data_IF_834718047560
#
_entry.id   IF_834718047560
#
_cell.length_a   1.000
_cell.length_b   1.000
_cell.length_c   1.000
_cell.angle_alpha   90.00
_cell.angle_beta   90.00
_cell.angle_gamma   90.00
#
_symmetry.space_group_name_H-M   'P 1'
#
loop_
_entity.id
_entity.type
_entity.pdbx_description
1 polymer ?
#
# COMPACT_ATOMS: atom_id res chain seq x y z
N UNK A 1 -11.79 -9.44 38.57
CA UNK A 1 -10.75 -9.00 37.31
C UNK A 1 -11.38 -8.19 36.49
N UNK A 2 -12.38 -9.55 35.21
CA UNK A 2 -13.00 -9.45 34.09
C UNK A 2 -14.52 -8.53 34.44
N UNK A 3 -15.30 -9.06 35.77
CA UNK A 3 -16.67 -8.90 35.91
C UNK A 3 -16.43 -7.40 36.39
N UNK A 4 -15.19 -7.00 37.24
CA UNK A 4 -14.87 -5.81 37.94
C UNK A 4 -14.69 -4.80 36.44
N UNK A 5 -13.81 -4.87 35.67
CA UNK A 5 -13.29 -4.09 34.61
C UNK A 5 -15.00 -4.01 33.45
N UNK A 6 -15.49 -5.02 33.37
CA UNK A 6 -17.24 -4.85 33.11
C UNK A 6 -17.63 -4.00 33.16
N UNK A 7 -17.90 -4.31 34.68
CA UNK A 7 -18.81 -3.10 35.61
C UNK A 7 -17.83 -1.77 35.38
N UNK A 8 -17.35 -1.42 35.57
CA UNK A 8 -16.34 -0.43 35.39
C UNK A 8 -16.57 0.17 33.78
N UNK A 9 -16.54 -0.76 33.02
CA UNK A 9 -16.70 0.08 31.53
C UNK A 9 -18.31 0.67 31.60
N UNK A 10 -19.37 -0.46 31.61
CA UNK A 10 -20.46 -0.05 31.61
C UNK A 10 -21.58 0.54 32.70
N UNK A 11 -20.54 1.21 33.65
CA UNK A 11 -20.88 1.58 34.72
C UNK A 11 -22.46 1.03 35.97
N UNK A 12 -22.19 0.03 35.46
CA UNK A 12 -23.36 -0.36 36.12
C UNK A 12 -22.91 -2.34 37.02
N UNK A 13 -23.33 -2.82 37.89
CA UNK A 13 -23.08 -4.16 38.37
C UNK A 13 -23.18 -5.46 37.39
N UNK A 14 -22.23 -5.90 36.88
CA UNK A 14 -22.27 -7.13 35.76
C UNK A 14 -21.74 -8.54 36.55
N UNK A 15 -23.11 -9.38 36.32
CA UNK A 15 -22.85 -10.69 36.62
C UNK A 15 -22.51 -11.35 35.77
N UNK A 16 -21.22 -12.33 35.84
CA UNK A 16 -20.72 -13.25 34.96
C UNK A 16 -21.40 -14.68 35.64
N UNK A 17 -22.05 -15.36 34.77
CA UNK A 17 -21.95 -16.84 35.00
C UNK A 17 -21.66 -17.67 33.64
N UNK A 18 -20.97 -19.26 34.70
CA UNK A 18 -20.93 -20.29 33.85
C UNK A 18 -22.07 -21.11 33.62
N UNK A 19 -22.11 -20.96 32.23
CA UNK A 19 -23.39 -22.26 32.46
C UNK A 19 -22.80 -24.09 32.61
N UNK A 20 -23.39 -24.50 33.45
CA UNK A 20 -22.56 -26.04 33.74
C UNK A 20 -23.99 -27.03 32.95
N UNK A 21 -24.86 -26.82 32.19
CA UNK A 21 -26.04 -27.98 31.52
C UNK A 21 -26.89 -26.94 30.74
N UNK A 22 -27.73 -27.88 29.91
CA UNK A 22 -28.70 -27.39 29.10
C UNK A 22 -27.56 -26.43 28.18
N UNK A 23 -28.71 -25.57 26.86
CA UNK A 23 -28.18 -25.10 25.63
C UNK A 23 -27.41 -23.85 26.02
N UNK A 24 -27.57 -23.08 27.12
CA UNK A 24 -26.32 -22.13 27.21
C UNK A 24 -24.93 -23.22 27.81
N UNK A 25 -24.94 -23.99 28.12
CA UNK A 25 -23.23 -24.71 28.20
C UNK A 25 -22.85 -25.11 26.51
N UNK A 26 -23.95 -25.51 26.10
CA UNK A 26 -23.32 -26.22 24.55
C UNK A 26 -23.20 -24.55 23.96
N UNK A 27 -23.49 -23.80 24.05
CA UNK A 27 -22.84 -22.51 23.19
C UNK A 27 -21.71 -22.34 23.77
N UNK A 28 -21.46 -22.53 25.42
CA UNK A 28 -20.25 -21.74 26.02
C UNK A 28 -19.21 -22.82 25.36
N UNK A 29 -19.90 -24.54 25.25
CA UNK A 29 -18.36 -25.28 24.64
C UNK A 29 -18.00 -25.08 23.20
N UNK A 30 -18.89 -24.76 22.19
CA UNK A 30 -18.91 -23.68 20.99
C UNK A 30 -18.16 -22.69 20.76
N UNK A 31 -18.30 -22.11 21.48
CA UNK A 31 -17.53 -20.03 22.02
C UNK A 31 -16.00 -21.19 22.29
N UNK A 32 -15.76 -21.86 23.30
CA UNK A 32 -14.81 -22.71 23.81
C UNK A 32 -13.94 -23.24 22.50
N UNK A 33 -14.54 -23.94 21.67
CA UNK A 33 -13.78 -24.63 20.30
C UNK A 33 -13.30 -23.56 19.60
N UNK A 34 -14.58 -22.73 19.19
CA UNK A 34 -13.64 -21.62 18.19
C UNK A 34 -12.32 -20.72 18.57
N UNK A 35 -13.13 -20.54 20.17
CA UNK A 35 -11.46 -19.56 20.93
C UNK A 35 -10.10 -20.88 20.25
N UNK A 36 -10.07 -21.85 20.69
CA UNK A 36 -9.24 -22.85 20.31
C UNK A 36 -8.87 -23.09 19.45
N UNK A 37 -9.62 -23.09 18.05
CA UNK A 37 -9.63 -23.22 16.77
C UNK A 37 -8.48 -22.05 16.19
N UNK A 38 -8.99 -20.77 16.64
CA UNK A 38 -8.64 -19.37 16.80
C UNK A 38 -7.32 -19.49 17.45
N UNK A 39 -6.83 -19.65 18.02
CA UNK A 39 -5.54 -20.24 19.22
C UNK A 39 -4.71 -20.69 18.08
N UNK A 40 -4.78 -22.19 17.61
CA UNK A 40 -4.20 -22.90 17.39
C UNK A 40 -3.73 -22.23 15.85
N UNK A 41 -4.85 -22.05 14.78
CA UNK A 41 -4.73 -21.73 13.67
C UNK A 41 -3.37 -20.28 13.45
N UNK A 42 -3.49 -19.25 14.60
CA UNK A 42 -3.09 -17.91 15.00
C UNK A 42 -1.23 -18.51 15.56
N UNK A 43 -1.45 -19.44 15.87
CA UNK A 43 0.14 -20.14 16.28
C UNK A 43 1.18 -20.52 15.00
N UNK A 44 0.04 -21.56 14.76
CA UNK A 44 0.47 -21.87 13.48
C UNK A 44 0.86 -21.25 11.87
N UNK A 45 0.03 -20.02 11.76
CA UNK A 45 0.14 -18.88 10.64
C UNK A 45 1.28 -17.81 11.39
N UNK A 46 1.43 -17.78 12.78
CA UNK A 46 3.31 -16.99 13.13
C UNK A 46 4.07 -17.92 12.62
N UNK A 47 4.26 -19.20 13.34
CA UNK A 47 5.29 -20.07 13.09
C UNK A 47 5.46 -20.03 11.61
N UNK A 48 4.80 -20.46 10.30
CA UNK A 48 4.89 -20.29 9.04
C UNK A 48 5.11 -19.04 8.59
N UNK A 49 5.34 -17.88 9.12
CA UNK A 49 5.67 -16.21 8.85
C UNK A 49 6.79 -16.00 9.14
N UNK A 50 7.23 -16.67 10.57
CA UNK A 50 8.81 -16.36 10.97
C UNK A 50 9.48 -17.29 10.11
N UNK A 51 8.91 -18.64 10.21
CA UNK A 51 9.90 -19.49 9.00
C UNK A 51 10.11 -19.15 7.70
N UNK A 52 8.88 -18.01 7.06
CA UNK A 52 9.30 -17.70 6.11
C UNK A 52 10.30 -16.47 5.90
N UNK A 53 10.60 -15.79 7.03
CA UNK A 53 11.65 -14.30 7.34
C UNK A 53 12.63 -15.28 7.56
N UNK A 54 12.98 -16.62 8.23
CA UNK A 54 14.08 -17.44 8.61
C UNK A 54 14.55 -17.62 7.07
N UNK A 55 13.99 -18.23 6.12
CA UNK A 55 14.20 -18.69 4.77
C UNK A 55 15.07 -17.48 3.80
N UNK A 56 13.97 -16.15 4.39
CA UNK A 56 14.80 -15.52 2.91
C UNK A 56 15.93 -14.41 4.15
N UNK A 57 16.51 -14.76 5.03
CA UNK A 57 17.71 -14.54 5.25
C UNK A 57 18.83 -15.58 5.49
N UNK A 58 18.04 -16.64 5.08
CA UNK A 58 19.58 -17.45 5.09
C UNK A 58 19.48 -17.34 3.03
N UNK A 59 18.39 -17.76 2.57
CA UNK A 59 18.86 -17.65 1.16
C UNK A 59 19.58 -16.29 0.28
N UNK A 60 18.97 -15.16 1.42
CA UNK A 60 19.75 -13.95 0.70
C UNK A 60 21.10 -13.21 1.54
N UNK A 61 21.19 -14.09 2.45
CA UNK A 61 22.08 -13.74 3.62
C UNK A 61 22.50 -12.51 4.21
N UNK A 62 20.99 -12.49 4.74
CA UNK A 62 20.68 -10.67 4.85
C UNK A 62 21.53 -10.90 6.56
N UNK A 63 21.84 -9.76 7.07
CA UNK A 63 22.45 -9.64 8.46
C UNK A 63 21.69 -9.99 9.64
N UNK A 64 20.58 -9.92 9.53
CA UNK A 64 19.86 -9.92 10.33
C UNK A 64 18.10 -10.50 10.26
N UNK A 65 17.31 -11.08 10.62
CA UNK A 65 15.66 -11.69 10.30
C UNK A 65 15.05 -10.10 10.02
N UNK A 66 14.86 -10.20 8.73
CA UNK A 66 14.28 -9.12 8.34
C UNK A 66 12.29 -9.54 8.83
N UNK A 67 12.62 -8.69 10.10
CA UNK A 67 10.59 -8.16 10.41
C UNK A 67 10.10 -7.58 9.92
N UNK A 68 11.33 -6.03 9.87
CA UNK A 68 10.38 -5.16 9.14
C UNK A 68 11.36 -4.70 8.09
N UNK A 69 10.51 -4.46 6.90
CA UNK A 69 10.57 -4.47 5.85
C UNK A 69 9.68 -3.67 5.13
N UNK A 70 10.82 -2.60 4.36
CA UNK A 70 10.23 -1.31 3.61
C UNK A 70 10.34 -1.73 1.84
N UNK A 71 9.50 -1.46 1.20
CA UNK A 71 9.73 -1.57 -0.10
C UNK A 71 8.85 -0.33 -0.40
N UNK A 72 9.73 -0.24 -1.79
CA UNK A 72 9.98 1.21 -2.35
C UNK A 72 9.55 1.17 -4.09
N UNK A 73 8.32 1.55 -4.78
CA UNK A 73 7.88 1.69 -5.81
C UNK A 73 7.77 3.28 -6.35
N UNK A 74 8.48 3.78 -7.04
CA UNK A 74 8.44 4.86 -7.84
C UNK A 74 7.72 4.55 -8.89
N UNK A 75 6.58 5.66 -9.44
CA UNK A 75 5.53 5.06 -10.01
C UNK A 75 5.33 6.93 -10.77
N UNK A 76 5.99 6.96 -11.95
CA UNK A 76 5.78 8.09 -13.20
C UNK A 76 4.56 8.37 -13.71
N UNK A 77 3.27 8.91 -13.71
CA UNK A 77 1.92 9.52 -14.35
C UNK A 77 2.75 10.82 -14.95
N UNK A 78 2.79 11.13 -16.43
CA UNK A 78 2.62 11.69 -17.77
C UNK A 78 3.72 12.71 -17.12
N UNK A 79 4.74 13.07 -16.72
CA UNK A 79 5.65 13.89 -16.51
C UNK A 79 5.27 14.96 -14.96
N UNK A 80 4.65 15.19 -14.73
CA UNK A 80 4.22 16.51 -13.44
C UNK A 80 4.00 16.33 -11.83
N UNK A 81 3.23 14.64 -12.04
CA UNK A 81 3.40 14.44 -10.38
C UNK A 81 3.73 12.72 -10.10
N UNK A 82 5.17 12.76 -10.37
CA UNK A 82 6.00 11.64 -9.70
C UNK A 82 5.64 11.25 -8.39
N UNK A 83 5.44 10.18 -7.66
CA UNK A 83 5.21 9.66 -6.43
C UNK A 83 6.02 8.29 -6.51
N UNK A 84 6.98 8.48 -5.04
CA UNK A 84 7.22 7.10 -4.36
C UNK A 84 6.10 6.52 -3.34
N UNK A 85 5.69 5.92 -3.12
CA UNK A 85 5.68 5.15 -2.73
C UNK A 85 6.32 4.19 -1.35
N UNK A 86 6.26 3.36 -0.10
CA UNK A 86 6.89 3.37 0.73
C UNK A 86 5.99 2.35 1.37
N UNK A 87 5.95 1.26 1.26
CA UNK A 87 5.16 0.20 1.76
C UNK A 87 5.74 -0.38 3.29
N UNK A 88 5.26 -0.76 4.45
CA UNK A 88 6.22 -1.40 5.68
C UNK A 88 5.21 -3.01 6.03
N UNK A 89 5.80 -3.80 6.10
CA UNK A 89 5.59 -5.20 6.52
C UNK A 89 6.89 -4.94 7.70
N UNK A 90 5.48 -5.81 8.72
CA UNK A 90 5.86 -6.16 10.08
C UNK A 90 5.84 -7.98 10.22
N UNK A 91 6.79 -8.37 10.73
CA UNK A 91 6.21 -10.08 10.83
C UNK A 91 5.51 -10.54 10.37
N UNK A 92 6.35 -10.26 8.69
CA UNK A 92 5.29 -10.78 7.37
C UNK A 92 4.19 -10.49 6.84
N UNK A 93 3.67 -9.38 8.26
CA UNK A 93 2.01 -8.56 7.68
C UNK A 93 2.16 -6.95 7.66
N UNK A 94 1.38 -6.78 6.76
CA UNK A 94 1.29 -5.36 6.26
C UNK A 94 0.67 -4.17 7.35
N UNK A 95 2.25 -3.44 7.80
CA UNK A 95 1.87 -2.33 8.68
C UNK A 95 1.09 -0.78 7.99
N UNK A 96 0.35 -1.08 7.55
CA UNK A 96 -0.42 -0.03 6.75
C UNK A 96 -0.54 1.14 7.94
N UNK A 97 -0.68 1.80 8.98
CA UNK A 97 -0.10 2.61 9.54
C UNK A 97 1.24 3.44 9.52
N UNK A 98 2.44 2.40 9.13
CA UNK A 98 3.73 3.25 8.49
C UNK A 98 3.57 3.42 7.14
N UNK A 99 3.08 3.34 6.25
CA UNK A 99 3.07 3.60 5.04
C UNK A 99 3.25 5.50 4.18
N UNK A 100 3.95 5.53 3.51
CA UNK A 100 4.27 6.67 3.27
C UNK A 100 4.11 7.04 1.64
N UNK A 101 3.90 7.92 1.67
CA UNK A 101 3.55 8.87 0.10
C UNK A 101 4.87 9.82 0.25
N UNK A 102 6.06 9.97 -1.30
CA UNK A 102 6.57 11.16 -1.21
C UNK A 102 6.48 11.53 -2.30
N UNK A 103 6.32 12.58 -2.06
CA UNK A 103 5.63 13.55 -3.93
C UNK A 103 7.00 14.21 -3.98
N UNK A 104 7.34 13.47 -5.41
CA UNK A 104 8.51 14.17 -5.69
C UNK A 104 8.72 15.88 -6.17
N UNK A 105 9.70 16.63 -5.99
CA UNK A 105 10.00 18.07 -5.86
C UNK A 105 10.86 18.82 -6.90
N UNK A 106 12.16 17.73 -6.73
CA UNK A 106 13.15 18.39 -7.36
C UNK A 106 13.45 17.65 -9.16
N UNK A 107 12.64 17.04 -9.83
CA UNK A 107 12.87 16.18 -10.77
C UNK A 107 11.94 16.72 -11.91
N UNK A 108 12.08 17.78 -12.64
CA UNK A 108 10.98 17.79 -13.92
C UNK A 108 11.00 16.64 -15.30
N UNK A 109 11.80 15.99 -15.25
CA UNK A 109 11.81 15.04 -16.53
C UNK A 109 11.57 13.65 -15.90
N UNK A 110 11.42 12.72 -16.73
CA UNK A 110 11.25 11.22 -16.31
C UNK A 110 12.43 10.66 -16.01
N UNK A 111 13.16 10.64 -14.60
CA UNK A 111 14.61 10.48 -14.42
C UNK A 111 13.88 9.14 -12.79
N UNK A 112 13.71 7.94 -12.80
CA UNK A 112 13.22 6.85 -11.99
C UNK A 112 14.42 7.04 -10.55
N UNK A 113 15.49 7.10 -11.38
CA UNK A 113 16.85 6.95 -10.19
C UNK A 113 16.97 7.99 -9.52
N UNK A 114 16.56 9.40 -10.14
CA UNK A 114 16.57 10.39 -9.34
C UNK A 114 15.83 10.53 -8.60
N UNK A 115 14.58 10.05 -8.85
CA UNK A 115 13.41 10.23 -8.09
C UNK A 115 13.75 8.74 -6.86
N UNK A 116 13.62 7.84 -7.11
CA UNK A 116 14.18 6.79 -6.17
C UNK A 116 15.32 7.58 -4.99
N UNK A 117 16.48 7.92 -5.46
CA UNK A 117 17.45 8.72 -4.69
C UNK A 117 16.61 10.06 -3.31
N UNK A 118 15.86 11.19 -4.51
CA UNK A 118 15.22 11.67 -3.45
C UNK A 118 14.33 11.21 -2.50
N UNK A 119 13.30 9.93 -2.73
CA UNK A 119 12.40 9.13 -1.72
C UNK A 119 13.36 8.57 -0.65
N UNK A 120 14.88 7.38 -1.12
CA UNK A 120 15.35 7.10 -0.14
C UNK A 120 15.90 8.17 0.87
N UNK A 121 16.27 9.27 0.49
CA UNK A 121 17.56 10.18 1.00
C UNK A 121 16.45 10.84 2.02
N UNK A 122 15.12 11.37 1.93
CA UNK A 122 14.31 12.17 2.88
C UNK A 122 14.13 10.75 3.59
N UNK A 123 13.57 9.61 3.33
CA UNK A 123 12.94 8.71 4.12
C UNK A 123 14.44 8.37 5.24
N UNK A 124 15.28 8.42 4.97
CA UNK A 124 16.79 7.69 5.50
C UNK A 124 17.36 9.18 6.63
N UNK A 125 16.87 10.39 6.15
CA UNK A 125 17.31 11.69 7.09
C UNK A 125 15.94 11.98 8.31
N UNK A 126 15.24 11.50 7.49
CA UNK A 126 13.71 11.03 8.93
C UNK A 126 14.31 10.18 10.05
N UNK A 127 13.81 10.60 11.05
CA UNK A 127 13.75 10.18 12.79
C UNK A 127 12.89 8.46 12.86
N UNK A 128 12.20 8.33 11.57
CA UNK A 128 11.42 6.87 11.74
C UNK A 128 12.15 5.62 12.41
N UNK A 129 12.06 4.73 12.89
CA UNK A 129 12.53 3.54 13.02
C UNK A 129 13.60 2.74 11.65
N UNK A 130 14.55 2.35 11.99
CA UNK A 130 15.41 1.43 10.53
C UNK A 130 14.78 0.31 10.01
N UNK A 131 14.55 0.41 9.07
CA UNK A 131 13.94 -1.05 8.35
C UNK A 131 15.45 -2.62 8.51
N UNK A 132 14.87 -3.77 8.61
CA UNK A 132 15.68 -5.02 8.61
C UNK A 132 16.20 -4.65 7.65
N UNK A 133 15.47 -4.83 6.51
CA UNK A 133 15.25 -4.85 4.86
C UNK A 133 14.74 -4.03 4.01
N UNK A 134 15.39 -3.69 2.80
CA UNK A 134 14.83 -2.75 2.05
C UNK A 134 14.90 -3.29 1.02
N UNK A 135 13.64 -3.15 0.58
CA UNK A 135 13.18 -4.12 -1.08
C UNK A 135 13.07 -2.46 -2.17
N UNK A 136 13.76 -2.48 -2.95
CA UNK A 136 13.35 -2.00 -4.37
C UNK A 136 12.84 -2.59 -5.21
N UNK A 137 11.13 -1.62 -6.19
CA UNK A 137 10.72 -2.29 -6.53
C UNK A 137 11.52 -2.38 -7.99
N UNK A 138 12.53 -3.04 -8.77
CA UNK A 138 13.18 -2.97 -9.77
C UNK A 138 14.18 -3.59 -9.98
N UNK A 139 15.29 -3.35 -10.62
CA UNK A 139 16.59 -4.15 -10.79
C UNK A 139 17.80 -3.61 -10.58
N UNK A 140 18.95 -3.60 -10.86
CA UNK A 140 19.86 -3.60 -10.42
C UNK A 140 19.96 -2.08 -10.14
N UNK A 141 19.56 -1.05 -11.08
CA UNK A 141 19.81 0.29 -11.03
C UNK A 141 19.00 1.21 -10.08
N UNK A 142 17.68 0.07 -9.44
CA UNK A 142 17.61 1.04 -8.81
C UNK A 142 17.94 0.24 -7.07
N UNK A 143 17.95 -1.02 -7.27
CA UNK A 143 19.47 -1.30 -6.42
C UNK A 143 20.64 -0.43 -6.06
N UNK A 144 21.51 -0.12 -7.03
CA UNK A 144 22.70 1.01 -6.88
C UNK A 144 21.90 2.07 -6.59
N UNK A 145 21.43 2.61 -6.94
CA UNK A 145 20.70 4.29 -6.36
C UNK A 145 20.54 3.81 -4.65
N UNK A 146 19.99 3.31 -4.45
CA UNK A 146 19.62 2.45 -2.71
C UNK A 146 20.89 2.76 -1.67
N UNK A 147 21.69 1.75 -2.38
CA UNK A 147 22.51 1.68 -2.09
C UNK A 147 23.92 2.60 -1.81
N UNK A 148 24.22 3.39 -2.89
CA UNK A 148 24.68 5.05 -3.00
C UNK A 148 23.62 5.46 -1.90
N UNK A 149 22.81 5.48 -1.66
CA UNK A 149 22.14 7.18 -1.01
C UNK A 149 22.80 6.48 0.53
N UNK A 150 22.35 5.01 1.06
CA UNK A 150 22.35 4.61 2.22
C UNK A 150 24.37 4.77 2.57
N UNK A 151 25.25 4.50 1.91
CA UNK A 151 26.85 4.70 1.64
C UNK A 151 26.46 6.18 2.55
N UNK A 152 26.03 7.22 1.62
CA UNK A 152 26.28 8.51 1.56
C UNK A 152 25.89 9.44 2.85
N UNK A 153 24.72 8.54 3.62
CA UNK A 153 23.88 8.61 5.17
C UNK A 153 24.94 7.79 5.82
N UNK A 154 25.79 7.53 5.44
CA UNK A 154 26.84 6.27 6.52
C UNK A 154 25.69 5.09 7.06
N UNK A 155 24.69 4.54 6.27
CA UNK A 155 23.56 4.06 6.91
C UNK A 155 23.78 2.13 6.54
N UNK A 156 23.93 1.17 7.44
CA UNK A 156 24.38 -0.26 7.13
C UNK A 156 23.07 -0.95 7.20
N UNK A 157 22.57 -1.05 6.09
CA UNK A 157 21.48 -1.69 5.80
C UNK A 157 21.68 -2.94 4.63
N UNK A 158 20.62 -3.92 4.68
CA UNK A 158 20.35 -5.01 3.88
C UNK A 158 19.05 -4.38 2.78
N UNK A 159 19.84 -4.84 2.08
CA UNK A 159 19.27 -4.26 0.74
C UNK A 159 18.69 -4.80 -0.75
N UNK A 160 17.79 -5.21 -1.26
CA UNK A 160 17.36 -6.00 -2.91
C UNK A 160 16.83 -5.12 -3.57
N UNK A 161 16.88 -5.80 -4.98
CA UNK A 161 16.09 -5.22 -6.18
C UNK A 161 14.54 -6.64 -6.19
N UNK A 162 14.07 -5.94 -6.41
CA UNK A 162 13.10 -6.91 -6.51
C UNK A 162 12.28 -6.71 -8.31
N UNK A 163 12.37 -7.33 -9.09
CA UNK A 163 12.07 -7.36 -10.76
C UNK A 163 11.40 -8.60 -11.23
N UNK A 164 10.19 -8.19 -11.60
CA UNK A 164 9.36 -9.21 -11.92
C UNK A 164 10.12 -9.15 -13.88
N UNK A 165 10.14 -10.93 -14.21
CA UNK A 165 10.54 -10.97 -15.68
C UNK A 165 9.30 -10.31 -16.42
N UNK A 166 10.10 -9.59 -17.21
CA UNK A 166 9.91 -9.16 -18.49
C UNK A 166 9.48 -10.63 -19.58
N UNK A 167 8.31 -11.00 -19.83
CA UNK A 167 8.18 -11.63 -21.03
C UNK A 167 9.14 -11.20 -22.65
N UNK A 168 10.18 -12.09 -21.96
CA UNK A 168 11.03 -11.69 -23.45
C UNK A 168 10.69 -12.34 -24.36
N UNK A 169 11.03 -11.92 -25.91
CA UNK A 169 10.05 -12.73 -27.29
C UNK A 169 10.74 -14.19 -27.19
N UNK A 170 11.47 -14.31 -26.64
CA UNK A 170 12.01 -15.90 -26.45
C UNK A 170 11.10 -16.72 -25.74
N UNK A 171 10.19 -16.37 -24.35
CA UNK A 171 9.29 -16.73 -23.94
C UNK A 171 8.23 -17.20 -24.70
N UNK A 172 7.74 -15.96 -25.50
CA UNK A 172 6.58 -16.31 -26.21
C UNK A 172 7.01 -17.47 -27.08
N UNK A 173 7.82 -17.23 -27.94
CA UNK A 173 8.60 -18.47 -29.00
C UNK A 173 8.20 -19.78 -28.23
N UNK A 174 8.70 -19.99 -26.98
CA UNK A 174 8.36 -20.93 -26.35
C UNK A 174 6.99 -21.55 -25.71
N UNK A 175 5.99 -20.52 -25.73
CA UNK A 175 4.55 -21.00 -25.30
C UNK A 175 4.16 -21.55 -26.10
N UNK A 176 4.57 -21.30 -28.19
CA UNK A 176 4.28 -21.86 -29.41
C UNK A 176 4.39 -23.29 -29.04
N UNK A 177 5.65 -23.62 -28.16
CA UNK A 177 5.75 -25.00 -28.00
C UNK A 177 4.96 -26.09 -26.90
N UNK A 178 4.03 -25.60 -26.09
CA UNK A 178 3.87 -26.17 -25.61
C UNK A 178 3.74 -25.88 -23.81
N UNK A 179 5.27 -25.46 -23.81
CA UNK A 179 5.82 -25.23 -22.04
C UNK A 179 5.37 -23.63 -21.93
N UNK A 180 4.45 -23.77 -20.77
CA UNK A 180 4.29 -22.64 -19.85
C UNK A 180 5.70 -22.32 -19.02
N UNK A 181 6.23 -21.20 -19.22
CA UNK A 181 7.03 -20.77 -18.72
C UNK A 181 6.54 -19.90 -17.19
N UNK A 182 6.87 -19.86 -16.32
CA UNK A 182 6.08 -19.80 -15.17
C UNK A 182 7.35 -18.55 -14.95
N UNK A 183 6.81 -17.29 -15.21
CA UNK A 183 7.58 -15.83 -15.01
C UNK A 183 7.81 -16.45 -13.54
N UNK A 184 9.13 -15.84 -13.26
CA UNK A 184 9.86 -15.91 -11.81
C UNK A 184 10.09 -14.34 -11.30
N UNK A 185 10.41 -14.07 -10.26
CA UNK A 185 10.54 -12.70 -10.37
C UNK A 185 11.80 -12.99 -9.24
N UNK A 186 12.70 -12.19 -9.77
CA UNK A 186 14.26 -12.10 -9.71
C UNK A 186 15.17 -10.86 -8.72
N UNK A 187 15.38 -11.74 -7.99
CA UNK A 187 15.84 -10.77 -6.29
C UNK A 187 17.73 -10.68 -6.99
N UNK A 188 17.59 -8.98 -6.71
CA UNK A 188 19.02 -8.84 -7.02
C UNK A 188 19.86 -8.21 -5.76
N UNK A 189 21.11 -8.77 -5.85
CA UNK A 189 21.91 -8.43 -4.33
C UNK A 189 23.08 -8.09 -4.58
N UNK A 190 23.21 -6.58 -3.80
CA UNK A 190 24.12 -6.75 -3.56
C UNK A 190 25.59 -6.72 -4.39
N UNK A 191 26.80 -6.67 -5.00
CA UNK A 191 27.66 -7.47 -5.15
C UNK A 191 27.72 -8.59 -6.13
N UNK A 192 26.41 -8.89 -6.28
CA UNK A 192 26.09 -10.13 -7.08
C UNK A 192 25.60 -9.90 -8.87
N UNK A 193 26.60 -10.44 -9.55
CA UNK A 193 26.28 -10.05 -11.36
C UNK A 193 25.03 -10.43 -11.28
N UNK A 194 24.53 -11.95 -10.88
CA UNK A 194 23.54 -12.82 -11.09
C UNK A 194 22.54 -12.58 -10.11
N UNK A 195 20.90 -12.43 -10.82
CA UNK A 195 19.80 -12.66 -9.39
C UNK A 195 19.66 -14.13 -9.50
N UNK A 196 18.98 -13.87 -8.06
CA UNK A 196 18.57 -14.98 -6.95
C UNK A 196 17.66 -15.56 -7.34
N UNK A 197 17.17 -16.68 -7.64
CA UNK A 197 15.57 -17.19 -7.67
C UNK A 197 14.91 -17.99 -6.72
N UNK A 198 13.91 -17.58 -6.01
CA UNK A 198 13.27 -18.19 -4.70
C UNK A 198 12.32 -19.16 -4.99
N UNK A 199 11.56 -19.47 -6.17
CA UNK A 199 11.47 -20.84 -6.69
C UNK A 199 11.22 -21.85 -5.88
N UNK A 200 12.32 -22.42 -5.38
CA UNK A 200 12.47 -23.53 -4.52
C UNK A 200 11.78 -23.37 -2.77
N UNK A 201 11.90 -22.18 -2.63
CA UNK A 201 11.35 -21.59 -1.17
C UNK A 201 9.82 -20.73 -1.74
N UNK A 202 8.84 -21.59 -1.43
CA UNK A 202 7.61 -20.91 -2.41
C UNK A 202 7.12 -20.04 -0.94
N UNK A 203 7.57 -20.34 0.10
CA UNK A 203 6.83 -19.18 1.69
C UNK A 203 7.95 -17.89 1.64
N UNK A 204 8.77 -17.82 1.31
CA UNK A 204 10.03 -16.35 1.04
C UNK A 204 9.45 -15.72 -0.24
N UNK A 205 9.15 -16.52 -1.38
CA UNK A 205 8.81 -16.01 -2.93
C UNK A 205 7.63 -15.37 -2.34
N UNK A 206 6.47 -16.16 -1.85
CA UNK A 206 5.20 -15.43 -1.89
C UNK A 206 5.46 -14.25 -0.71
N UNK A 207 6.26 -14.46 0.43
CA UNK A 207 6.17 -13.00 0.97
C UNK A 207 6.55 -11.67 0.41
N UNK A 208 7.74 -11.72 -0.62
CA UNK A 208 8.38 -10.82 -1.03
C UNK A 208 7.34 -10.62 -2.72
N UNK A 209 6.96 -11.52 -3.36
CA UNK A 209 5.87 -10.94 -3.76
C UNK A 209 4.60 -10.46 -3.84
N UNK A 210 4.51 -10.53 -2.06
CA UNK A 210 2.83 -9.84 -1.02
C UNK A 210 3.65 -8.59 -0.89
N UNK A 211 4.88 -8.60 -0.77
CA UNK A 211 5.54 -7.23 -0.54
C UNK A 211 5.26 -6.27 -1.35
N UNK A 212 6.32 -6.60 -2.89
CA UNK A 212 5.92 -5.66 -4.26
C UNK A 212 4.49 -5.18 -4.69
N UNK A 213 3.41 -6.79 -4.62
CA UNK A 213 2.56 -5.99 -5.16
C UNK A 213 1.52 -5.20 -4.18
N UNK A 214 1.82 -5.62 -2.95
CA UNK A 214 1.39 -4.16 -2.10
C UNK A 214 2.00 -2.55 -2.35
N UNK A 215 3.41 -2.84 -2.38
CA UNK A 215 3.56 -1.39 -2.70
C UNK A 215 2.97 -0.70 -4.21
N UNK A 216 3.06 -1.61 -5.37
CA UNK A 216 2.69 -1.55 -6.55
C UNK A 216 1.24 -0.90 -6.31
N UNK A 217 0.10 -1.79 -5.58
CA UNK A 217 -0.97 -1.60 -5.29
C UNK A 217 -1.74 -0.25 -4.41
N UNK A 218 -0.17 0.27 -3.60
CA UNK A 218 -0.24 1.62 -3.14
C UNK A 218 -0.19 2.57 -3.79
N UNK A 219 1.04 2.25 -4.95
CA UNK A 219 1.22 2.84 -5.77
C UNK A 219 -0.03 3.81 -6.62
N UNK A 220 -0.48 2.19 -7.39
CA UNK A 220 -1.74 2.95 -8.23
C UNK A 220 -2.92 3.24 -7.59
N UNK A 221 -3.06 2.99 -6.59
CA UNK A 221 -4.87 3.54 -5.31
C UNK A 221 -4.18 5.54 -5.29
N UNK A 222 -2.52 5.98 -5.38
CA UNK A 222 -2.89 7.06 -4.71
C UNK A 222 -2.84 7.53 -6.81
N UNK A 223 -2.29 7.46 -7.60
CA UNK A 223 -2.35 7.62 -8.98
C UNK A 223 -3.75 7.89 -9.45
N UNK A 224 -5.24 6.54 -9.08
CA UNK A 224 -6.24 7.03 -9.37
C UNK A 224 -6.97 7.76 -9.05
N UNK A 225 -6.32 8.61 -7.50
CA UNK A 225 -6.98 9.47 -6.70
C UNK A 225 -6.54 11.12 -7.22
N UNK A 226 -5.27 11.02 -7.60
CA UNK A 226 -4.50 12.48 -8.11
C UNK A 226 -5.82 12.22 -9.67
N UNK A 227 -6.01 11.44 -10.32
CA UNK A 227 -6.32 11.43 -11.93
C UNK A 227 -7.36 12.06 -11.73
N UNK A 228 -8.46 11.60 -10.82
CA UNK A 228 -10.22 11.73 -10.11
C UNK A 228 -10.00 13.40 -10.09
N UNK A 229 -9.00 13.96 -8.86
CA UNK A 229 -8.50 15.16 -8.86
C UNK A 229 -8.52 16.33 -10.01
N UNK A 230 -7.52 15.67 -10.81
CA UNK A 230 -7.48 16.47 -12.05
C UNK A 230 -8.45 16.30 -12.72
N UNK A 231 -9.27 15.52 -13.14
CA UNK A 231 -10.29 14.86 -14.11
C UNK A 231 -11.28 16.32 -13.67
N UNK A 232 -11.54 15.93 -12.37
CA UNK A 232 -12.49 16.83 -11.78
C UNK A 232 -12.51 18.40 -11.86
N UNK A 233 -11.12 18.66 -11.49
CA UNK A 233 -10.89 20.02 -11.63
C UNK A 233 -10.89 20.66 -12.66
N UNK A 234 -10.45 19.59 -14.26
CA UNK A 234 -11.09 20.47 -15.38
C UNK A 234 -12.50 20.33 -15.42
N UNK A 235 -13.32 19.35 -15.26
CA UNK A 235 -14.80 19.73 -15.46
C UNK A 235 -15.13 20.59 -14.88
N UNK A 236 -14.99 21.17 -13.54
CA UNK A 236 -14.85 22.38 -12.52
C UNK A 236 -14.51 23.25 -13.54
N UNK A 237 -13.50 23.47 -14.22
CA UNK A 237 -12.53 24.62 -14.91
C UNK A 237 -13.71 25.06 -16.23
N UNK A 238 -14.51 24.34 -16.74
CA UNK A 238 -15.84 24.28 -17.40
C UNK A 238 -16.45 24.99 -17.06
N UNK A 239 -17.25 24.92 -16.17
CA UNK A 239 -18.44 25.66 -15.50
C UNK A 239 -18.08 26.89 -15.54
N UNK A 240 -18.96 28.03 -15.99
CA UNK A 240 -18.53 29.74 -16.10
C UNK A 240 -19.17 30.12 -14.46
N UNK A 241 -18.46 30.90 -14.49
CA UNK A 241 -18.74 30.96 -12.70
C UNK A 241 -17.64 30.59 -11.57
N UNK A 242 -17.15 29.48 -11.81
CA UNK A 242 -17.03 28.39 -10.73
C UNK A 242 -15.40 28.72 -10.33
N UNK A 243 -14.94 29.82 -9.68
CA UNK A 243 -13.69 30.31 -9.39
C UNK A 243 -12.62 29.48 -8.90
N UNK A 244 -11.54 29.44 -8.32
CA UNK A 244 -10.82 28.69 -7.57
C UNK A 244 -11.09 28.36 -5.81
N UNK A 245 -11.90 29.77 -5.76
CA UNK A 245 -12.05 29.51 -3.83
C UNK A 245 -13.66 28.71 -3.58
N UNK A 246 -14.25 28.87 -5.11
CA UNK A 246 -15.78 27.96 -4.63
C UNK A 246 -15.69 26.43 -4.91
N UNK A 247 -14.25 26.31 -6.09
CA UNK A 247 -14.19 24.86 -5.71
C UNK A 247 -13.41 24.47 -4.80
N UNK A 248 -12.74 25.33 -3.80
CA UNK A 248 -12.09 24.89 -2.35
C UNK A 248 -13.57 24.89 -1.93
N UNK A 249 -14.37 25.34 -1.43
CA UNK A 249 -15.34 25.08 -0.72
C UNK A 249 -16.27 24.11 -0.84
N UNK A 250 -16.68 24.08 -2.06
CA UNK A 250 -17.45 22.67 -2.30
C UNK A 250 -16.20 21.28 -1.80
N UNK A 251 -15.07 21.41 -2.12
CA UNK A 251 -14.49 19.79 -2.06
C UNK A 251 -13.80 20.00 -0.44
N UNK A 252 -14.13 20.99 -0.11
CA UNK A 252 -14.29 20.67 1.58
C UNK A 252 -15.66 20.70 2.30
N UNK A 253 -16.72 20.99 1.63
CA UNK A 253 -17.81 20.82 2.46
C UNK A 253 -18.18 19.21 1.84
N UNK A 254 -17.95 18.90 0.97
CA UNK A 254 -18.28 17.10 0.65
C UNK A 254 -16.94 16.28 0.94
N UNK A 255 -16.13 17.02 1.14
CA UNK A 255 -14.64 15.96 1.20
C UNK A 255 -13.80 15.10 0.64
N UNK A 256 -14.81 14.68 -0.41
CA UNK A 256 -14.27 14.36 -1.76
C UNK A 256 -15.05 14.41 -2.61
N UNK A 257 -14.42 14.20 -4.14
CA UNK A 257 -14.98 14.16 -5.58
C UNK A 257 -16.54 13.98 -5.72
N UNK A 258 -15.96 11.97 -5.70
CA UNK A 258 -17.05 11.14 -5.46
C UNK A 258 -18.31 11.77 -4.61
N UNK A 259 -18.14 12.15 -3.60
CA UNK A 259 -19.55 12.92 -3.17
C UNK A 259 -19.96 14.17 -3.98
N UNK A 260 -19.70 15.01 -4.30
CA UNK A 260 -19.86 15.96 -4.73
C UNK A 260 -20.41 15.45 -6.47
N UNK A 261 -19.95 14.37 -6.95
CA UNK A 261 -20.57 13.97 -8.11
C UNK A 261 -21.81 13.41 -7.70
N UNK A 262 -22.08 13.02 -6.45
CA UNK A 262 -23.41 12.55 -6.07
C UNK A 262 -24.46 12.95 -5.30
N UNK A 263 -24.05 14.51 -5.24
CA UNK A 263 -24.80 15.26 -4.11
C UNK A 263 -25.95 15.84 -4.92
N UNK A 264 -26.95 15.60 -4.03
CA UNK A 264 -28.17 16.89 -4.94
C UNK A 264 -27.95 17.64 -5.03
N UNK A 265 -29.21 18.56 -5.79
CA UNK A 265 -28.95 20.01 -5.94
C UNK A 265 -29.48 21.00 -4.36
N UNK A 266 -29.81 20.70 -3.81
CA UNK A 266 -30.32 20.76 -2.70
C UNK A 266 -28.97 20.79 -1.60
N UNK A 267 -28.13 20.03 -1.74
CA UNK A 267 -26.51 20.17 -0.79
C UNK A 267 -25.65 20.74 -1.80
N UNK A 268 -25.98 20.63 -3.01
CA UNK A 268 -24.99 22.08 -3.34
C UNK A 268 -25.40 23.30 -3.13
N UNK A 269 -26.53 23.70 -3.18
CA UNK A 269 -27.07 24.81 -2.67
C UNK A 269 -26.20 25.40 -1.20
N UNK A 270 -26.12 24.25 -0.20
CA UNK A 270 -25.90 24.98 0.95
C UNK A 270 -24.12 24.75 1.54
N UNK A 271 -23.51 24.72 0.41
CA UNK A 271 -22.41 25.45 -0.03
C UNK A 271 -22.26 26.79 0.12
N UNK A 272 -21.60 27.58 1.12
CA UNK A 272 -21.17 28.58 1.25
C UNK A 272 -20.99 29.56 -0.28
N UNK A 273 -21.12 30.45 -0.80
CA UNK A 273 -21.43 30.97 -2.02
C UNK A 273 -21.88 30.00 -3.37
N UNK A 274 -22.27 29.18 -3.30
CA UNK A 274 -22.66 28.45 -4.37
C UNK A 274 -24.41 28.77 -4.19
N UNK A 275 -25.05 29.89 -5.48
CA UNK A 275 -26.23 30.43 -4.92
C UNK A 275 -27.51 28.75 -6.32
N UNK A 276 -28.62 29.01 -6.22
CA UNK A 276 -29.34 28.02 -6.97
C UNK A 276 -28.80 28.16 -8.28
N UNK A 277 -28.43 28.86 -8.79
CA UNK A 277 -28.01 29.17 -10.60
C UNK A 277 -27.15 28.37 -10.68
N UNK A 278 -25.77 27.75 -9.60
CA UNK A 278 -24.49 27.89 -9.68
C UNK A 278 -24.86 26.73 -9.64
N UNK A 279 -25.20 25.92 -8.64
CA UNK A 279 -25.46 24.80 -8.05
C UNK A 279 -26.13 23.87 -9.18
N UNK A 280 -27.42 24.71 -10.01
CA UNK A 280 -28.32 23.93 -11.77
C UNK A 280 -27.10 23.83 -12.38
N UNK A 281 -25.92 24.51 -12.72
CA UNK A 281 -24.99 24.48 -13.86
C UNK A 281 -24.02 23.84 -13.04
N UNK A 282 -23.73 23.35 -11.70
CA UNK A 282 -22.94 22.06 -11.45
C UNK A 282 -23.31 21.01 -11.56
N UNK A 283 -24.77 21.13 -11.45
CA UNK A 283 -25.60 19.37 -10.89
C UNK A 283 -25.64 19.15 -12.35
N UNK A 284 -26.32 19.62 -13.33
CA UNK A 284 -26.29 19.58 -14.70
C UNK A 284 -24.98 19.13 -15.71
N UNK A 285 -23.92 19.84 -15.67
CA UNK A 285 -22.25 19.37 -15.79
C UNK A 285 -22.31 18.11 -15.59
N UNK A 286 -22.11 17.68 -14.23
CA UNK A 286 -21.53 16.70 -13.56
C UNK A 286 -22.72 15.50 -14.04
N UNK A 287 -23.99 15.39 -14.27
CA UNK A 287 -25.20 14.57 -14.86
C UNK A 287 -24.57 14.09 -16.01
N UNK A 288 -24.01 15.40 -17.03
CA UNK A 288 -24.21 15.42 -18.59
C UNK A 288 -22.77 13.89 -18.68
N UNK A 289 -21.47 14.10 -18.47
CA UNK A 289 -20.24 13.26 -18.41
C UNK A 289 -20.75 11.99 -17.65
N UNK A 290 -21.49 11.92 -16.36
CA UNK A 290 -22.07 10.29 -16.41
C UNK A 290 -22.74 9.49 -17.42
N UNK A 291 -22.84 9.87 -18.48
CA UNK A 291 -23.45 9.06 -19.59
C UNK A 291 -22.78 9.28 -21.04
N UNK A 292 -21.11 10.23 -20.68
CA UNK A 292 -20.95 10.00 -21.93
C UNK A 292 -19.60 8.81 -21.33
N UNK A 293 -19.52 8.29 -20.36
CA UNK A 293 -18.76 7.29 -20.21
C UNK A 293 -19.57 5.84 -19.89
#
# INVERSE_FOLDING_TARGET
VIAEWLADKKQKKVLISVPRRGAKKALLDMACANARELLISGQKKGEQRTAALQVLQDKLSLSQLPRRIECYDISNISGKNAVGSMVVFQDSEPDKSSYRRFRIKAIDEPDDYGMMREVLTRRFKGSDPLPDLVVVDGGKGQLNVALSVLSELKIKLDVIGLAKEERTYLAAKNKLRGKAVKSEDRVYLPRRKDAVFLSSRPAALLLLQRVRDEAHRFAVSYHHTLKQKNDFRSILDMIPDMGKERKKKLLKHFGSVYQVQNASLEDLQKVPGIGKELAEKIYSHLRNEKRAC
#
